data_IF_561986092486
#
_entry.id   IF_561986092486
#
_cell.length_a   1.000
_cell.length_b   1.000
_cell.length_c   1.000
_cell.angle_alpha   90.00
_cell.angle_beta   90.00
_cell.angle_gamma   90.00
#
_symmetry.space_group_name_H-M   'P 1'
#
loop_
_entity.id
_entity.type
_entity.pdbx_description
1 polymer ?
#
# COMPACT_ATOMS: atom_id res chain seq x y z
N UNK A 1 21.11 7.26 49.60
CA UNK A 1 20.11 6.57 48.81
C UNK A 1 18.54 7.60 48.56
N UNK A 2 18.39 7.13 47.58
CA UNK A 2 17.02 7.01 47.53
C UNK A 2 17.08 7.05 45.28
N UNK A 3 17.11 5.56 44.81
CA UNK A 3 16.88 5.26 43.45
C UNK A 3 15.14 5.90 43.07
N UNK A 4 15.33 6.79 41.97
CA UNK A 4 14.27 7.09 41.29
C UNK A 4 13.80 5.65 40.36
N UNK A 5 12.97 4.93 40.77
CA UNK A 5 12.44 4.14 39.57
C UNK A 5 11.46 4.94 38.59
N UNK A 6 11.93 5.43 37.56
CA UNK A 6 11.15 5.43 36.11
C UNK A 6 10.28 4.26 35.84
N UNK A 7 8.88 4.28 35.54
CA UNK A 7 8.19 3.03 35.65
C UNK A 7 7.63 3.09 34.11
N UNK A 8 7.58 2.22 33.49
CA UNK A 8 7.70 2.57 32.00
C UNK A 8 6.08 2.33 31.36
N UNK A 9 5.34 3.30 31.26
CA UNK A 9 3.78 3.13 30.86
C UNK A 9 4.01 2.75 29.20
N UNK A 10 3.86 1.39 29.08
CA UNK A 10 3.51 0.95 27.83
C UNK A 10 2.04 1.29 27.81
N UNK A 11 1.62 2.33 27.41
CA UNK A 11 0.42 2.88 26.64
C UNK A 11 -0.01 3.39 25.52
N UNK A 12 -0.66 2.42 24.50
CA UNK A 12 -1.66 2.49 23.51
C UNK A 12 -1.95 4.18 23.15
N UNK A 13 -0.99 4.95 22.02
CA UNK A 13 -1.55 5.86 21.65
C UNK A 13 -2.11 5.77 20.25
N UNK A 14 -3.21 5.72 20.57
CA UNK A 14 -4.73 6.37 19.76
C UNK A 14 -4.59 7.70 20.60
N UNK A 15 -4.32 8.31 19.64
CA UNK A 15 -4.81 10.11 20.51
C UNK A 15 -5.10 10.76 18.88
N UNK A 16 -6.20 10.70 18.63
CA UNK A 16 -7.33 11.62 18.48
C UNK A 16 -6.74 13.01 18.74
N UNK A 17 -6.44 14.02 18.30
CA UNK A 17 -6.11 15.58 18.27
C UNK A 17 -7.58 16.36 18.04
N UNK A 18 -7.98 16.59 19.29
CA UNK A 18 -9.16 17.58 19.41
C UNK A 18 -8.86 18.29 20.69
N UNK A 19 -8.84 19.72 20.16
CA UNK A 19 -9.01 21.16 21.60
C UNK A 19 -9.04 20.94 22.53
N UNK A 20 -7.82 21.39 23.36
CA UNK A 20 -7.85 21.92 24.78
C UNK A 20 -8.92 22.89 24.84
N UNK A 21 -9.85 22.53 25.35
CA UNK A 21 -10.74 23.94 25.70
C UNK A 21 -11.40 23.47 27.14
N UNK A 22 -11.16 24.11 28.60
CA UNK A 22 -11.58 24.31 29.68
C UNK A 22 -13.14 24.09 29.75
N UNK A 23 -13.93 23.60 30.03
CA UNK A 23 -15.01 23.23 31.48
C UNK A 23 -15.48 21.68 32.24
N UNK A 24 -15.54 22.08 33.07
CA UNK A 24 -16.03 21.28 34.43
C UNK A 24 -17.23 21.13 34.39
N UNK A 25 -17.82 19.65 34.51
CA UNK A 25 -19.37 19.19 35.05
C UNK A 25 -18.87 17.71 35.01
N UNK A 26 -18.77 17.34 36.39
CA UNK A 26 -20.03 16.43 37.59
C UNK A 26 -19.98 14.97 37.32
N UNK A 27 -19.51 14.27 38.04
CA UNK A 27 -20.24 12.97 38.52
C UNK A 27 -21.67 12.47 37.60
N UNK A 28 -21.92 11.81 37.61
CA UNK A 28 -22.85 10.42 38.19
C UNK A 28 -22.84 8.73 38.10
N UNK A 29 -22.34 8.46 38.97
CA UNK A 29 -23.05 6.53 39.00
C UNK A 29 -23.77 6.57 38.21
N UNK A 30 -23.72 5.09 37.36
CA UNK A 30 -24.86 4.50 37.87
C UNK A 30 -24.89 2.49 36.81
N UNK A 31 -25.03 1.79 37.49
CA UNK A 31 -24.38 0.45 37.83
C UNK A 31 -25.07 -0.57 37.26
N UNK A 32 -24.68 -1.98 37.47
CA UNK A 32 -24.73 -3.11 37.50
C UNK A 32 -25.35 -3.70 36.01
N UNK A 33 -24.72 -4.52 35.91
CA UNK A 33 -25.33 -5.75 35.43
C UNK A 33 -24.28 -7.19 34.59
N UNK A 34 -24.26 -7.80 35.65
CA UNK A 34 -23.40 -9.30 35.43
C UNK A 34 -24.36 -10.29 34.97
N UNK A 35 -24.17 -10.89 33.72
CA UNK A 35 -24.91 -12.82 33.76
C UNK A 35 -24.14 -13.00 32.59
N UNK A 36 -22.73 -13.61 32.65
CA UNK A 36 -22.85 -15.13 33.03
C UNK A 36 -23.40 -16.15 31.87
N UNK A 37 -22.53 -17.32 31.55
CA UNK A 37 -22.26 -17.98 30.21
C UNK A 37 -23.15 -19.45 30.54
N UNK A 38 -23.26 -19.66 29.36
CA UNK A 38 -23.48 -21.39 29.60
C UNK A 38 -23.00 -22.16 27.61
N UNK A 39 -22.11 -22.88 28.41
CA UNK A 39 -21.63 -24.45 27.12
C UNK A 39 -22.55 -25.18 27.57
N UNK A 40 -22.76 -26.32 26.13
CA UNK A 40 -23.23 -27.17 26.23
C UNK A 40 -22.37 -28.21 24.99
N UNK A 41 -21.79 -29.27 24.85
CA UNK A 41 -21.11 -30.29 24.84
C UNK A 41 -21.63 -31.71 23.76
N UNK A 42 -21.22 -31.74 23.10
CA UNK A 42 -21.46 -33.25 22.52
C UNK A 42 -22.34 -34.06 21.93
N UNK A 43 -21.99 -34.46 20.46
CA UNK A 43 -21.68 -36.05 20.09
C UNK A 43 -21.37 -36.52 19.25
N UNK A 44 -21.00 -37.62 19.59
CA UNK A 44 -20.18 -38.53 19.04
C UNK A 44 -20.67 -39.34 17.61
N UNK A 45 -19.94 -39.84 16.10
CA UNK A 45 -19.56 -41.11 16.00
C UNK A 45 -20.84 -41.76 14.85
N UNK A 46 -20.28 -43.17 14.50
CA UNK A 46 -19.29 -43.01 13.62
C UNK A 46 -19.38 -44.11 12.19
N UNK A 47 -18.75 -44.38 11.26
CA UNK A 47 -17.97 -45.87 10.88
C UNK A 47 -18.42 -45.76 9.02
N UNK A 48 -17.36 -46.14 8.57
CA UNK A 48 -17.67 -47.07 7.33
C UNK A 48 -16.46 -47.22 6.36
N UNK A 49 -15.27 -47.86 6.31
CA UNK A 49 -14.25 -48.51 5.64
C UNK A 49 -14.60 -49.54 4.67
N UNK A 50 -13.86 -49.38 3.65
CA UNK A 50 -13.22 -51.08 2.83
C UNK A 50 -14.02 -50.37 1.36
N UNK A 51 -13.71 -51.05 0.42
CA UNK A 51 -12.32 -51.37 -0.23
C UNK A 51 -11.69 -51.51 -1.28
N UNK A 52 -10.87 -51.63 -1.25
CA UNK A 52 -9.63 -51.98 -2.77
C UNK A 52 -10.15 -52.52 -3.60
N UNK A 53 -10.26 -52.62 -4.83
CA UNK A 53 -9.34 -53.95 -5.53
C UNK A 53 -9.21 -52.75 -7.57
N UNK A 54 -7.94 -53.98 -7.61
CA UNK A 54 -7.51 -53.84 -9.20
C UNK A 54 -8.24 -54.76 -9.80
N UNK A 55 -8.05 -54.40 -11.20
CA UNK A 55 -8.17 -55.23 -12.19
C UNK A 55 -7.02 -54.18 -13.54
N UNK A 56 -5.94 -55.39 -13.83
CA UNK A 56 -5.48 -55.13 -15.50
C UNK A 56 -6.52 -55.85 -16.21
N UNK A 57 -6.03 -55.58 -17.27
CA UNK A 57 -6.52 -56.35 -18.57
C UNK A 57 -5.17 -55.65 -19.91
N UNK A 58 -4.29 -56.42 -20.58
CA UNK A 58 -3.57 -56.95 -21.34
C UNK A 58 -3.98 -56.58 -22.79
N UNK A 59 -3.52 -55.44 -23.42
CA UNK A 59 -2.21 -55.57 -24.57
C UNK A 59 -3.08 -55.92 -25.74
N UNK A 60 -2.71 -55.16 -27.25
CA UNK A 60 -2.32 -56.35 -28.21
C UNK A 60 -1.98 -54.73 -29.82
N UNK A 61 -0.80 -55.16 -29.63
CA UNK A 61 -0.22 -54.44 -30.78
C UNK A 61 -0.85 -54.73 -32.32
N UNK A 62 -0.46 -53.65 -33.36
CA UNK A 62 0.24 -53.58 -34.62
C UNK A 62 0.70 -52.76 -34.80
N UNK A 63 2.29 -52.68 -35.27
CA UNK A 63 3.07 -51.70 -35.98
C UNK A 63 2.26 -51.21 -37.11
N UNK A 64 3.00 -50.26 -37.88
CA UNK A 64 3.40 -49.88 -39.02
C UNK A 64 3.84 -48.45 -39.44
N UNK A 65 5.37 -49.00 -40.06
CA UNK A 65 5.86 -47.73 -40.17
C UNK A 65 5.94 -46.80 -40.89
N UNK A 66 5.87 -45.32 -41.26
CA UNK A 66 7.57 -44.96 -42.99
C UNK A 66 7.08 -43.48 -42.13
N UNK A 67 8.38 -42.79 -42.45
CA UNK A 67 8.99 -41.84 -42.49
C UNK A 67 8.34 -40.48 -43.41
N UNK A 68 8.07 -39.54 -43.30
CA UNK A 68 8.36 -38.43 -43.53
C UNK A 68 8.14 -36.88 -43.14
N UNK A 69 9.58 -36.51 -43.24
CA UNK A 69 10.10 -34.91 -43.03
C UNK A 69 9.03 -34.07 -43.52
N UNK A 70 8.46 -33.31 -42.88
CA UNK A 70 8.03 -31.95 -43.30
C UNK A 70 8.03 -30.67 -42.21
N UNK A 71 8.82 -30.03 -42.38
CA UNK A 71 8.26 -28.61 -41.36
C UNK A 71 7.44 -27.79 -40.92
N UNK A 72 6.63 -27.99 -40.30
CA UNK A 72 5.76 -26.86 -39.83
C UNK A 72 6.02 -25.51 -38.54
N UNK A 73 6.74 -25.06 -38.80
CA UNK A 73 6.88 -23.74 -37.82
C UNK A 73 5.08 -23.60 -37.18
N UNK A 74 4.75 -24.13 -36.32
CA UNK A 74 3.47 -23.14 -35.57
C UNK A 74 3.64 -22.91 -34.10
N UNK A 75 4.04 -21.72 -33.41
CA UNK A 75 3.47 -20.94 -32.60
C UNK A 75 3.17 -21.72 -31.33
N UNK A 76 4.12 -21.23 -30.52
CA UNK A 76 4.09 -20.85 -28.83
C UNK A 76 3.17 -20.16 -28.72
N UNK A 77 1.37 -20.19 -28.88
CA UNK A 77 0.38 -19.10 -28.42
C UNK A 77 0.31 -18.84 -26.77
N UNK A 78 1.14 -17.90 -26.11
CA UNK A 78 1.24 -17.90 -24.68
C UNK A 78 -0.16 -16.81 -25.20
N UNK A 79 -1.19 -17.16 -24.42
CA UNK A 79 -2.77 -16.83 -24.16
C UNK A 79 -2.36 -15.51 -23.47
N UNK A 80 -2.09 -14.08 -24.09
CA UNK A 80 -2.35 -13.07 -23.63
C UNK A 80 -4.12 -12.97 -23.27
N UNK A 81 -4.44 -13.25 -22.14
CA UNK A 81 -5.53 -12.66 -21.61
C UNK A 81 -5.64 -11.03 -21.83
N UNK A 82 -6.43 -10.16 -22.81
CA UNK A 82 -6.77 -9.28 -23.30
C UNK A 82 -7.90 -8.76 -22.51
N UNK A 83 -7.03 -8.38 -21.31
CA UNK A 83 -8.15 -7.82 -20.17
C UNK A 83 -8.66 -6.67 -21.07
N UNK A 84 -9.99 -6.25 -21.49
CA UNK A 84 -10.56 -5.09 -21.97
C UNK A 84 -10.89 -4.27 -20.98
N UNK A 85 -9.87 -3.43 -20.80
CA UNK A 85 -10.50 -2.75 -19.93
C UNK A 85 -11.52 -1.75 -20.22
N UNK A 86 -12.48 -1.93 -19.47
CA UNK A 86 -14.27 -0.73 -19.45
C UNK A 86 -14.15 0.69 -19.34
N UNK A 87 -12.62 1.41 -18.18
CA UNK A 87 -12.92 2.73 -18.54
C UNK A 87 -11.79 3.07 -18.87
N UNK A 88 -11.98 4.29 -19.50
CA UNK A 88 -10.01 4.95 -20.62
C UNK A 88 -10.05 6.53 -19.99
N UNK A 89 -9.80 6.94 -18.68
CA UNK A 89 -9.70 8.16 -18.77
C UNK A 89 -8.08 8.68 -19.61
N UNK A 90 -8.42 9.50 -20.09
CA UNK A 90 -7.45 10.42 -20.56
C UNK A 90 -7.02 11.76 -20.06
N UNK A 91 -7.00 12.50 -18.61
CA UNK A 91 -6.43 13.01 -17.90
C UNK A 91 -6.71 12.32 -16.32
N UNK A 92 -5.88 12.96 -15.42
CA UNK A 92 -5.70 12.56 -13.84
C UNK A 92 -7.24 13.20 -13.49
N UNK A 93 -7.88 14.24 -13.77
CA UNK A 93 -9.45 14.51 -13.40
C UNK A 93 -10.94 13.62 -13.52
N UNK A 94 -10.55 12.93 -14.89
CA UNK A 94 -11.46 12.23 -15.59
C UNK A 94 -10.82 10.78 -14.44
N UNK A 95 -9.57 9.81 -14.01
CA UNK A 95 -9.81 9.43 -13.60
C UNK A 95 -10.05 9.29 -12.13
N UNK A 96 -9.78 10.24 -11.30
CA UNK A 96 -10.66 10.95 -10.48
C UNK A 96 -11.87 10.58 -10.39
N UNK A 97 -12.96 11.06 -10.93
CA UNK A 97 -14.30 10.79 -10.97
C UNK A 97 -15.17 9.08 -11.06
N UNK A 98 -13.50 8.30 -11.94
CA UNK A 98 -13.61 6.85 -11.75
C UNK A 98 -13.38 6.53 -10.29
N UNK A 99 -12.73 6.44 -9.93
CA UNK A 99 -11.88 6.02 -8.91
C UNK A 99 -12.89 6.45 -7.36
N UNK A 100 -13.63 7.43 -7.81
CA UNK A 100 -14.71 8.06 -6.35
C UNK A 100 -15.83 6.91 -6.02
N UNK A 101 -15.81 6.16 -7.73
CA UNK A 101 -17.00 5.31 -7.82
C UNK A 101 -16.51 3.48 -6.97
N UNK A 102 -16.92 3.42 -5.60
CA UNK A 102 -16.33 2.76 -5.28
C UNK A 102 -17.38 1.16 -5.93
N UNK A 103 -17.84 1.12 -6.78
CA UNK A 103 -18.77 0.39 -7.58
C UNK A 103 -17.74 0.03 -9.03
N UNK A 104 -17.06 0.65 -9.07
CA UNK A 104 -16.37 0.43 -10.25
C UNK A 104 -14.47 -0.23 -9.59
N UNK A 105 -14.29 -1.49 -10.09
CA UNK A 105 -13.30 -1.91 -10.05
C UNK A 105 -12.18 -1.39 -10.31
N UNK A 106 -10.90 -1.35 -9.38
CA UNK A 106 -9.80 -0.50 -10.20
C UNK A 106 -9.25 -1.24 -11.32
N UNK A 107 -9.01 -2.36 -11.69
CA UNK A 107 -8.64 -3.07 -12.94
C UNK A 107 -9.45 -3.17 -13.91
N UNK A 108 -10.82 -2.19 -14.06
CA UNK A 108 -11.27 -1.99 -14.95
C UNK A 108 -10.92 -0.85 -15.87
N UNK A 109 -10.13 -0.56 -15.36
CA UNK A 109 -9.64 1.22 -15.60
C UNK A 109 -8.48 1.15 -16.32
N UNK A 110 -8.22 1.70 -17.42
CA UNK A 110 -7.13 1.70 -18.15
C UNK A 110 -6.31 3.05 -17.43
N UNK A 111 -5.44 2.80 -17.12
CA UNK A 111 -4.43 3.68 -16.74
C UNK A 111 -3.03 3.93 -17.74
N UNK A 112 -2.76 3.12 -18.62
CA UNK A 112 -1.68 3.43 -19.67
C UNK A 112 -1.11 4.95 -20.73
N UNK A 113 -2.70 5.86 -20.50
CA UNK A 113 -2.52 7.52 -21.02
C UNK A 113 -2.05 8.39 -19.36
N UNK A 114 -2.68 7.92 -18.13
CA UNK A 114 -1.95 9.01 -17.44
C UNK A 114 -0.87 9.08 -16.99
N UNK A 115 -0.11 10.50 -16.84
CA UNK A 115 0.92 10.83 -16.59
C UNK A 115 1.25 11.22 -15.53
N UNK A 116 -0.03 12.06 -14.75
CA UNK A 116 -0.12 12.53 -13.24
C UNK A 116 -1.12 11.78 -12.50
N UNK A 117 -0.79 11.33 -11.81
CA UNK A 117 -1.48 10.48 -10.18
C UNK A 117 -1.11 11.20 -8.36
N UNK A 118 -0.56 12.62 -9.28
CA UNK A 118 -0.63 13.32 -7.80
C UNK A 118 -1.97 12.99 -7.00
N UNK A 119 -1.84 12.99 -5.58
CA UNK A 119 -2.94 13.03 -4.56
C UNK A 119 -4.39 12.29 -4.97
N UNK A 120 -4.16 10.68 -5.78
CA UNK A 120 -5.61 10.69 -6.26
C UNK A 120 -6.12 9.69 -5.14
N UNK A 121 -5.69 9.23 -4.29
CA UNK A 121 -6.37 8.83 -3.13
C UNK A 121 -5.98 9.16 -1.70
N UNK A 122 -5.53 10.63 -1.76
CA UNK A 122 -5.48 11.56 -0.20
C UNK A 122 -6.50 11.94 0.19
N UNK A 123 -6.41 11.44 1.61
CA UNK A 123 -7.36 11.61 2.91
C UNK A 123 -7.08 12.73 3.43
N UNK A 124 -6.93 14.05 2.67
CA UNK A 124 -6.35 15.49 3.31
C UNK A 124 -7.21 16.63 3.37
N UNK A 125 -7.08 17.24 4.42
CA UNK A 125 -8.17 18.32 4.53
C UNK A 125 -7.46 19.74 3.60
N UNK A 126 -8.94 20.64 3.23
CA UNK A 126 -8.17 21.18 2.49
C UNK A 126 -7.32 22.66 3.17
N UNK A 127 -7.41 22.69 4.57
CA UNK A 127 -6.52 23.53 5.54
C UNK A 127 -5.34 22.92 5.61
N UNK A 128 -5.12 21.43 5.55
CA UNK A 128 -3.63 20.77 5.24
C UNK A 128 -2.88 20.93 4.10
N UNK A 129 -3.87 20.85 2.80
CA UNK A 129 -3.34 21.07 1.97
C UNK A 129 -2.70 22.54 1.43
N UNK A 130 -3.36 23.24 2.27
CA UNK A 130 -2.92 24.87 2.21
C UNK A 130 -1.60 25.45 2.62
N UNK A 131 -1.77 24.49 4.25
CA UNK A 131 -0.89 24.69 5.37
C UNK A 131 0.80 23.66 4.81
N UNK A 132 0.51 23.06 3.56
CA UNK A 132 1.57 21.88 3.17
C UNK A 132 2.39 22.69 1.91
N UNK A 133 1.31 23.78 1.15
CA UNK A 133 1.47 24.91 -0.09
C UNK A 133 2.36 25.56 0.96
N UNK A 134 2.21 26.36 2.18
CA UNK A 134 2.90 27.59 2.49
C UNK A 134 3.98 26.84 3.55
N UNK A 135 4.41 25.58 3.57
CA UNK A 135 5.61 25.16 4.36
C UNK A 135 6.55 24.68 3.72
N UNK A 136 6.73 24.71 2.23
CA UNK A 136 7.75 23.54 1.32
C UNK A 136 7.96 25.17 0.51
N UNK A 137 8.97 25.20 0.08
CA UNK A 137 10.00 25.85 -1.19
C UNK A 137 9.60 24.94 -2.45
N UNK A 138 8.19 24.39 -2.36
CA UNK A 138 8.10 23.47 -3.56
C UNK A 138 6.53 24.06 -3.75
N UNK A 139 6.17 23.84 -5.84
CA UNK A 139 4.72 24.21 -5.71
C UNK A 139 4.02 22.87 -5.55
N UNK A 140 3.28 22.95 -4.56
CA UNK A 140 2.04 22.06 -4.97
C UNK A 140 0.85 22.43 -5.59
N UNK A 141 0.48 21.80 -6.55
CA UNK A 141 -0.76 21.63 -7.39
C UNK A 141 -1.83 21.74 -6.35
N UNK A 142 -2.78 22.74 -5.88
CA UNK A 142 -3.18 22.63 -4.78
C UNK A 142 -5.18 21.81 -4.98
N UNK A 143 -5.30 22.55 -6.67
CA UNK A 143 -6.20 21.84 -7.34
C UNK A 143 -6.15 19.96 -7.17
N UNK A 144 -4.82 19.85 -7.21
CA UNK A 144 -4.78 18.31 -6.97
C UNK A 144 -4.92 17.64 -5.90
N UNK A 145 -4.58 18.42 -4.73
CA UNK A 145 -4.50 18.15 -3.47
C UNK A 145 -5.78 18.32 -2.88
N UNK A 146 -6.76 18.80 -3.54
CA UNK A 146 -8.06 18.94 -3.18
C UNK A 146 -9.03 17.73 -3.97
N UNK A 147 -8.54 17.94 -5.23
CA UNK A 147 -9.63 17.05 -6.45
C UNK A 147 -9.11 15.58 -5.68
N UNK A 148 -9.65 14.53 -4.96
CA UNK A 148 -9.32 13.39 -4.49
C UNK A 148 -10.32 12.67 -4.44
N UNK A 149 -9.68 10.73 -4.12
CA UNK A 149 -10.64 9.93 -4.06
C UNK A 149 -10.41 9.34 -2.55
N UNK A 150 -10.06 10.66 -1.37
CA UNK A 150 -10.10 9.86 -0.26
C UNK A 150 -10.53 9.06 0.36
N UNK A 151 -11.71 8.85 0.79
CA UNK A 151 -12.96 8.21 0.78
C UNK A 151 -12.85 6.58 0.48
N UNK A 152 -12.17 6.18 -0.85
CA UNK A 152 -12.48 4.86 -1.47
C UNK A 152 -11.91 3.98 -0.16
N UNK A 153 -12.29 2.71 0.00
CA UNK A 153 -12.31 1.89 0.80
C UNK A 153 -11.62 0.84 0.37
N UNK A 154 -12.25 -0.05 -1.12
CA UNK A 154 -11.67 -0.99 -2.05
C UNK A 154 -10.69 -0.42 -2.66
N UNK A 155 -9.43 -1.31 -2.64
CA UNK A 155 -8.27 -0.84 -3.50
C UNK A 155 -7.90 -2.10 -4.78
N UNK A 156 -8.76 -3.17 -4.47
CA UNK A 156 -9.00 -4.51 -5.69
C UNK A 156 -8.67 -4.16 -6.90
N UNK A 157 -7.53 -4.51 -7.39
CA UNK A 157 -7.20 -4.17 -8.97
C UNK A 157 -6.51 -3.36 -8.90
N UNK A 158 -5.54 -2.67 -8.00
CA UNK A 158 -4.87 -1.25 -8.25
C UNK A 158 -3.44 -2.23 -8.97
N UNK A 159 -2.97 -2.97 -8.69
CA UNK A 159 -2.06 -4.05 -8.80
C UNK A 159 -1.81 -3.91 -10.40
N UNK A 160 -3.34 -3.98 -10.90
CA UNK A 160 -3.11 -4.12 -12.48
C UNK A 160 -2.70 -2.94 -13.26
N UNK A 161 -3.11 -1.73 -12.94
CA UNK A 161 -2.27 -0.08 -13.21
C UNK A 161 -1.29 -0.63 -14.30
N UNK A 162 -1.44 0.23 -15.48
CA UNK A 162 0.06 0.66 -15.95
C UNK A 162 0.26 1.41 -15.67
N UNK A 163 1.26 1.96 -14.71
CA UNK A 163 2.02 3.17 -14.07
C UNK A 163 3.14 3.57 -14.70
N UNK A 164 3.35 2.85 -16.21
CA UNK A 164 4.50 2.97 -16.53
C UNK A 164 5.00 4.27 -17.40
N UNK A 165 3.98 5.58 -17.42
CA UNK A 165 3.78 6.60 -18.44
C UNK A 165 3.88 7.63 -17.30
N UNK A 166 3.84 7.35 -16.05
CA UNK A 166 3.15 8.46 -15.01
C UNK A 166 4.69 9.18 -14.46
N UNK A 167 4.58 10.25 -14.59
CA UNK A 167 5.64 11.04 -14.41
C UNK A 167 5.56 12.09 -12.63
N UNK A 168 4.33 11.40 -12.51
CA UNK A 168 4.19 12.50 -10.53
C UNK A 168 3.15 11.42 -9.70
N UNK A 169 3.65 10.86 -8.44
CA UNK A 169 2.77 10.33 -7.85
C UNK A 169 2.61 11.08 -6.39
N UNK A 170 2.74 12.18 -6.38
CA UNK A 170 3.15 12.77 -5.41
C UNK A 170 1.82 13.06 -4.28
N UNK A 171 2.04 12.29 -3.16
CA UNK A 171 0.88 12.44 -1.99
C UNK A 171 -0.01 11.45 -2.32
N UNK A 172 -0.07 10.46 -3.70
CA UNK A 172 -0.91 9.49 -4.24
C UNK A 172 -1.79 8.64 -3.05
N UNK A 173 -1.10 8.36 -1.85
CA UNK A 173 -1.88 7.74 -0.94
C UNK A 173 -1.94 8.69 0.42
N UNK A 174 -1.52 9.83 0.19
CA UNK A 174 -1.25 10.59 1.62
C UNK A 174 -2.12 10.43 2.52
N UNK A 175 -2.10 10.06 3.83
CA UNK A 175 -3.08 10.08 4.80
C UNK A 175 -4.23 9.37 4.31
N UNK A 176 -4.44 8.32 3.58
CA UNK A 176 -5.61 7.68 3.44
C UNK A 176 -6.21 6.86 4.47
N UNK A 177 -6.96 6.57 4.37
CA UNK A 177 -8.09 6.52 5.84
C UNK A 177 -8.15 5.13 5.62
N UNK A 178 -8.44 4.35 4.41
CA UNK A 178 -8.65 3.55 4.00
C UNK A 178 -7.85 1.75 4.49
N UNK A 179 -6.97 2.65 5.09
CA UNK A 179 -5.68 1.20 5.53
C UNK A 179 -5.22 0.54 3.99
N UNK A 180 -4.97 1.40 3.58
CA UNK A 180 -4.03 0.91 1.72
C UNK A 180 -3.18 0.40 2.67
N UNK A 181 -2.80 -1.26 1.68
CA UNK A 181 -1.84 -1.98 1.91
C UNK A 181 -1.70 -2.90 0.97
N UNK A 182 -2.24 -2.52 -0.53
CA UNK A 182 -2.22 -3.52 -1.64
C UNK A 182 -0.65 -3.60 -1.93
N UNK A 183 -0.34 -4.81 -2.85
CA UNK A 183 0.64 -5.19 -3.32
C UNK A 183 1.02 -4.22 -5.13
N UNK A 184 1.85 -3.38 -4.43
CA UNK A 184 2.28 -2.28 -5.75
C UNK A 184 3.67 -2.85 -6.29
N UNK A 185 4.48 -3.44 -5.63
CA UNK A 185 5.59 -3.98 -5.98
C UNK A 185 5.77 -4.21 -7.40
N UNK A 186 4.96 -4.91 -8.31
CA UNK A 186 4.73 -4.83 -9.74
C UNK A 186 5.08 -3.71 -10.63
N UNK A 187 4.64 -2.62 -10.10
CA UNK A 187 4.31 -1.07 -10.94
C UNK A 187 5.86 -0.39 -11.25
N UNK A 188 6.09 -0.42 -12.48
CA UNK A 188 6.63 0.39 -13.44
C UNK A 188 7.40 1.71 -13.25
N UNK A 189 7.80 2.18 -12.20
CA UNK A 189 7.78 3.60 -11.87
C UNK A 189 9.20 4.59 -12.08
N UNK A 190 9.75 3.88 -12.90
CA UNK A 190 11.05 4.25 -13.64
C UNK A 190 10.88 5.39 -14.41
N UNK A 191 9.92 6.20 -14.66
CA UNK A 191 9.61 7.23 -15.24
C UNK A 191 9.07 8.53 -14.72
N UNK A 192 9.06 8.11 -12.87
CA UNK A 192 8.35 9.44 -11.99
C UNK A 192 9.42 9.84 -11.59
N UNK A 193 9.18 11.15 -11.69
CA UNK A 193 10.06 11.75 -10.87
C UNK A 193 9.89 12.89 -9.51
N UNK A 194 8.63 12.69 -9.28
CA UNK A 194 8.00 12.88 -7.95
C UNK A 194 7.49 11.79 -7.42
N UNK A 195 7.97 11.87 -5.97
CA UNK A 195 6.89 10.97 -5.13
C UNK A 195 7.02 11.38 -3.59
N UNK A 196 7.17 12.95 -3.36
CA UNK A 196 6.49 13.30 -2.24
C UNK A 196 5.42 13.43 -1.59
N UNK A 197 5.47 12.78 -0.57
CA UNK A 197 4.46 12.61 0.07
C UNK A 197 3.62 11.13 -0.23
N UNK A 198 3.98 10.63 -1.08
CA UNK A 198 3.34 9.48 -1.46
C UNK A 198 2.14 8.44 -0.66
N UNK A 199 3.09 8.01 0.73
CA UNK A 199 3.02 7.32 1.27
C UNK A 199 2.90 8.34 2.88
N UNK A 200 2.83 9.54 3.26
CA UNK A 200 2.88 10.36 4.14
C UNK A 200 1.79 10.05 4.79
N UNK A 201 1.59 9.53 6.28
CA UNK A 201 0.07 8.90 7.16
C UNK A 201 -0.05 8.27 6.81
N UNK A 202 0.08 7.07 5.42
CA UNK A 202 -0.31 5.47 5.02
C UNK A 202 -0.37 4.49 6.13
N UNK A 203 -0.74 4.42 7.32
CA UNK A 203 -0.74 4.14 8.50
C UNK A 203 -0.46 2.33 8.54
N UNK A 204 -1.30 1.43 7.57
CA UNK A 204 -1.43 0.39 7.65
C UNK A 204 -0.66 -0.52 6.27
N UNK A 205 0.14 1.07 5.78
CA UNK A 205 1.15 0.37 3.98
C UNK A 205 2.46 -0.49 4.47
N UNK A 206 2.89 -1.42 4.20
CA UNK A 206 3.94 -2.13 4.15
C UNK A 206 4.42 -3.43 3.64
N UNK A 207 4.07 -2.58 2.24
CA UNK A 207 4.33 -3.78 1.05
C UNK A 207 5.54 -3.44 0.79
N UNK A 208 6.66 -4.64 0.06
CA UNK A 208 7.99 -4.15 -0.42
C UNK A 208 7.87 -3.44 -1.61
N UNK A 209 8.97 -2.32 -1.76
CA UNK A 209 9.48 -1.53 -2.82
C UNK A 209 10.83 -1.72 -3.28
N UNK A 210 11.51 -2.69 -2.90
CA UNK A 210 12.96 -3.04 -2.83
C UNK A 210 13.33 -2.83 -4.70
N UNK A 211 12.39 -3.62 -5.30
CA UNK A 211 12.05 -3.67 -6.70
C UNK A 211 11.93 -2.56 -7.54
N UNK A 212 11.37 -1.14 -7.11
CA UNK A 212 11.25 -0.22 -7.48
C UNK A 212 11.96 0.67 -8.23
N UNK A 213 12.38 0.95 -9.22
CA UNK A 213 13.86 1.79 -10.00
C UNK A 213 13.20 3.42 -10.25
N UNK A 214 13.59 3.88 -8.82
CA UNK A 214 13.21 5.26 -8.58
C UNK A 214 14.82 6.03 -8.57
N UNK A 215 15.42 5.98 -9.78
CA UNK A 215 16.77 6.51 -10.30
C UNK A 215 16.37 7.94 -11.34
N UNK A 216 15.34 8.37 -11.87
CA UNK A 216 14.63 9.14 -11.60
C UNK A 216 13.96 10.32 -10.78
N UNK A 217 13.36 9.54 -9.92
CA UNK A 217 13.02 10.62 -8.65
C UNK A 217 13.89 11.63 -8.01
N UNK A 218 13.44 12.65 -8.29
CA UNK A 218 13.83 14.27 -7.83
C UNK A 218 13.99 14.55 -6.15
N UNK A 219 12.46 14.68 -6.15
CA UNK A 219 11.40 14.65 -4.77
C UNK A 219 11.04 13.21 -4.34
N UNK A 220 11.58 13.19 -2.85
CA UNK A 220 11.10 11.83 -1.84
C UNK A 220 10.80 12.98 -0.54
N UNK A 221 10.25 14.20 -0.53
CA UNK A 221 9.98 14.52 0.83
C UNK A 221 8.85 14.25 1.48
N UNK A 222 9.25 13.94 2.80
CA UNK A 222 7.53 13.22 3.59
C UNK A 222 7.52 11.93 2.73
N UNK A 223 7.89 11.51 1.64
CA UNK A 223 7.20 10.05 1.39
C UNK A 223 6.71 8.99 2.29
N UNK A 224 7.67 8.87 3.60
CA UNK A 224 7.28 7.96 4.12
C UNK A 224 7.13 8.17 5.87
N UNK A 225 6.77 9.82 5.48
CA UNK A 225 6.49 10.69 6.97
C UNK A 225 5.14 9.68 7.75
N UNK A 226 4.95 9.45 9.35
CA UNK A 226 4.04 9.68 9.91
C UNK A 226 3.63 7.71 9.45
N UNK A 227 4.34 7.32 8.50
CA UNK A 227 3.74 6.15 8.14
C UNK A 227 4.01 4.63 9.19
N UNK A 228 3.50 4.31 9.97
CA UNK A 228 3.54 3.42 11.40
C UNK A 228 3.88 2.47 11.50
N UNK A 229 3.39 1.53 10.01
CA UNK A 229 3.71 0.20 9.65
C UNK A 229 4.76 0.12 8.52
N UNK A 230 5.38 0.86 7.98
CA UNK A 230 6.38 0.85 7.06
C UNK A 230 7.76 0.51 7.72
N UNK A 231 8.26 -0.98 7.19
CA UNK A 231 9.55 -1.62 7.86
C UNK A 231 9.58 -2.27 6.53
N UNK A 232 10.41 -1.63 5.19
CA UNK A 232 11.04 -2.28 4.34
C UNK A 232 12.30 -2.28 3.90
N UNK A 233 13.19 -3.04 3.66
CA UNK A 233 14.35 -2.82 3.24
C UNK A 233 14.69 -1.79 2.03
N UNK A 234 15.26 -0.94 1.98
CA UNK A 234 15.29 -0.47 0.53
C UNK A 234 16.48 0.32 0.18
N UNK A 235 17.84 -1.01 0.96
CA UNK A 235 18.74 -0.60 0.73
C UNK A 235 19.27 -0.85 -0.87
N UNK A 236 18.69 -1.37 -1.81
CA UNK A 236 18.67 -1.36 -2.91
C UNK A 236 17.90 0.23 -4.09
N UNK A 237 17.66 0.94 -3.31
CA UNK A 237 17.16 2.27 -4.07
C UNK A 237 18.96 2.90 -4.81
N UNK A 238 18.88 3.57 -5.66
CA UNK A 238 19.85 4.05 -6.50
C UNK A 238 19.43 5.74 -6.15
N UNK A 239 19.41 6.25 -5.21
CA UNK A 239 18.92 8.03 -4.54
C UNK A 239 19.66 8.98 -5.21
N UNK A 240 21.16 8.65 -6.56
CA UNK A 240 22.05 9.75 -6.75
C UNK A 240 21.15 11.04 -7.23
N UNK A 241 19.92 11.14 -8.28
CA UNK A 241 19.23 12.11 -8.79
C UNK A 241 18.27 12.55 -7.53
N UNK A 242 18.09 12.08 -6.70
CA UNK A 242 17.33 12.88 -5.67
C UNK A 242 17.68 14.18 -4.79
N UNK A 243 16.65 15.09 -4.94
CA UNK A 243 17.56 16.53 -4.92
C UNK A 243 16.69 16.88 -3.20
N UNK A 244 15.42 16.12 -3.21
CA UNK A 244 14.52 16.68 -1.87
C UNK A 244 14.01 15.47 -0.85
N UNK A 245 14.58 15.17 -0.06
CA UNK A 245 14.64 14.01 0.88
C UNK A 245 13.72 14.76 2.71
N UNK A 246 13.15 15.71 2.57
CA UNK A 246 13.10 16.49 4.01
C UNK A 246 12.05 15.03 4.47
N UNK A 247 12.59 15.44 5.63
CA UNK A 247 11.70 14.93 6.52
C UNK A 247 10.94 13.02 6.03
N UNK A 248 11.77 12.58 5.20
CA UNK A 248 11.37 11.38 4.22
C UNK A 248 10.60 9.95 5.69
N UNK A 249 10.83 9.93 6.76
CA UNK A 249 11.01 9.04 7.49
C UNK A 249 10.61 10.03 8.64
N UNK A 250 10.29 10.94 8.81
CA UNK A 250 9.58 11.85 9.91
C UNK A 250 8.90 10.97 10.93
N UNK A 251 8.63 10.87 12.17
CA UNK A 251 8.04 10.29 13.16
C UNK A 251 7.20 8.81 12.42
N UNK A 252 7.87 8.28 11.33
CA UNK A 252 7.23 6.54 10.92
C UNK A 252 8.13 5.31 12.00
N UNK A 253 7.52 4.48 11.64
CA UNK A 253 8.14 3.45 12.09
C UNK A 253 9.11 3.25 11.94
N UNK A 254 10.12 3.50 10.82
CA UNK A 254 11.49 3.32 10.95
C UNK A 254 12.63 4.45 11.44
N UNK A 255 12.07 5.38 11.53
CA UNK A 255 12.82 6.29 13.01
C UNK A 255 12.35 6.29 14.22
N UNK A 256 11.10 5.80 14.50
CA UNK A 256 11.02 5.21 15.93
C UNK A 256 11.62 4.13 16.29
N UNK A 257 11.69 3.06 15.42
CA UNK A 257 12.48 2.00 15.58
C UNK A 257 13.93 2.39 15.30
N UNK A 258 14.60 2.94 15.14
CA UNK A 258 15.97 3.37 15.08
C UNK A 258 16.56 4.29 16.42
N UNK A 259 15.24 5.05 16.94
CA UNK A 259 15.83 5.81 17.70
C UNK A 259 15.64 4.36 19.11
N UNK A 260 14.55 3.72 19.15
CA UNK A 260 14.36 2.78 20.75
C UNK A 260 15.69 2.16 20.57
N UNK A 261 16.69 1.50 19.66
CA UNK A 261 17.47 0.47 20.09
C UNK A 261 18.86 1.11 19.56
N UNK A 262 19.85 0.93 21.18
CA UNK A 262 20.92 1.30 20.79
C UNK A 262 21.77 0.50 19.85
N UNK A 263 21.74 -0.05 18.89
CA UNK A 263 22.72 -0.83 17.93
C UNK A 263 21.87 -1.11 16.46
N UNK A 264 20.38 -0.62 16.38
CA UNK A 264 20.05 -1.46 15.16
C UNK A 264 19.34 0.16 14.20
N UNK A 265 20.33 0.69 13.15
CA UNK A 265 19.52 1.93 12.72
C UNK A 265 18.78 0.60 11.51
N UNK A 266 17.61 1.27 11.00
CA UNK A 266 17.11 0.76 10.74
C UNK A 266 16.01 1.20 9.30
N UNK A 267 17.08 3.23 9.32
CA UNK A 267 17.07 3.76 7.86
C UNK A 267 17.82 3.12 6.62
N UNK A 268 17.75 2.86 5.59
CA UNK A 268 18.24 2.75 4.39
C UNK A 268 19.81 3.33 4.16
N UNK A 269 20.66 2.41 4.29
CA UNK A 269 21.77 2.83 4.04
C UNK A 269 22.46 4.14 3.54
N UNK A 270 21.65 4.67 2.28
CA UNK A 270 21.52 5.97 1.72
C UNK A 270 21.45 6.83 2.15
N UNK A 271 20.30 6.60 3.35
CA UNK A 271 19.81 7.76 4.10
C UNK A 271 20.19 8.40 5.30
N UNK A 272 21.50 9.71 4.57
CA UNK A 272 21.64 10.27 5.82
C UNK A 272 20.86 11.30 6.22
N UNK A 273 20.34 10.85 7.66
CA UNK A 273 19.86 11.85 8.70
C UNK A 273 20.20 13.17 8.42
N UNK A 274 19.99 14.04 7.69
CA UNK A 274 20.52 15.49 7.77
C UNK A 274 19.87 15.96 9.39
N UNK A 275 20.76 16.16 9.77
CA UNK A 275 20.86 16.64 11.17
C UNK A 275 19.98 18.40 10.64
#
# INVERSE_FOLDING_TARGET
MKRLALSLCVGFIAFWFIACDKSEVSSKQDSSKVIESQSIDSHTKPLGEVSTESTQTDSTNVESSQADSQSVDSQVQQSQVIESHQYHPQNRDELVKLVRDESINLSDIDTSKITNMAWIFSSITKKSCESIKNNIDEWIDLKSCINTAGNRKNFQGIETWNVSNVATMEGMFAWSESQFNENISSWNVSKVTNMGYMFAGTLAFNQPLDKWNISNVKNMAYMFGESNSFLQNLDSWNVQNVKNMKFMFAQSKIEIESLKFEGKNMFPKWYKSKE
#
